data_IF_689932404625
#
_entry.id   IF_689932404625
#
_cell.length_a   1.000
_cell.length_b   1.000
_cell.length_c   1.000
_cell.angle_alpha   90.00
_cell.angle_beta   90.00
_cell.angle_gamma   90.00
#
_symmetry.space_group_name_H-M   'P 1'
#
loop_
_entity.id
_entity.type
_entity.pdbx_description
1 polymer ?
#
# COMPACT_ATOMS: atom_id res chain seq x y z
N UNK A 1 34.70 -12.53 3.97
CA UNK A 1 32.95 -11.84 3.87
C UNK A 1 32.31 -13.26 2.88
N UNK A 2 32.13 -13.96 3.79
CA UNK A 2 31.20 -14.91 2.49
C UNK A 2 30.06 -14.93 2.50
N UNK A 3 29.63 -14.66 1.39
CA UNK A 3 27.91 -14.35 0.97
C UNK A 3 26.89 -15.34 1.12
N UNK A 4 25.78 -14.62 1.91
CA UNK A 4 24.24 -15.22 1.98
C UNK A 4 23.35 -14.59 2.67
N UNK A 5 23.31 -13.05 1.69
CA UNK A 5 21.75 -12.31 2.16
C UNK A 5 20.94 -11.89 1.18
N UNK A 6 21.37 -12.73 -0.21
CA UNK A 6 20.24 -12.89 -1.22
C UNK A 6 18.99 -13.93 -0.80
N UNK A 7 17.98 -12.77 -0.39
CA UNK A 7 17.22 -13.50 -0.02
C UNK A 7 16.17 -13.27 0.86
N UNK A 8 16.56 -12.81 2.04
CA UNK A 8 15.35 -12.13 2.82
C UNK A 8 15.08 -11.04 2.88
N UNK A 9 13.91 -10.92 2.93
CA UNK A 9 13.45 -9.14 3.11
C UNK A 9 13.60 -8.30 3.98
N UNK A 10 14.33 -7.09 3.52
CA UNK A 10 14.63 -6.17 4.73
C UNK A 10 13.79 -6.19 5.89
N UNK A 11 12.33 -5.89 5.67
CA UNK A 11 11.57 -5.30 6.39
C UNK A 11 10.73 -6.56 6.86
N UNK A 12 10.52 -8.04 6.22
CA UNK A 12 10.04 -8.96 6.91
C UNK A 12 8.69 -8.72 5.98
N UNK A 13 7.46 -9.28 6.17
CA UNK A 13 6.09 -9.81 5.96
C UNK A 13 5.36 -8.23 5.64
N UNK A 14 4.51 -7.63 5.18
CA UNK A 14 3.80 -6.98 4.51
C UNK A 14 2.71 -7.40 4.58
N UNK A 15 1.58 -7.32 5.34
CA UNK A 15 0.37 -7.65 5.00
C UNK A 15 -0.42 -6.51 4.15
N UNK A 16 -1.33 -6.85 3.37
CA UNK A 16 -1.96 -5.65 2.18
C UNK A 16 -2.99 -6.14 2.33
N UNK A 17 -4.13 -5.50 2.91
CA UNK A 17 -5.31 -5.52 2.76
C UNK A 17 -5.93 -4.72 1.70
N UNK A 18 -6.82 -5.41 0.69
CA UNK A 18 -7.60 -4.20 -0.54
C UNK A 18 -8.86 -4.32 -0.31
N UNK A 19 -9.61 -3.71 -0.08
CA UNK A 19 -11.15 -3.57 0.20
C UNK A 19 -11.76 -3.50 -1.28
N UNK A 20 -12.40 -4.25 -1.39
CA UNK A 20 -12.56 -4.87 -2.69
C UNK A 20 -13.57 -6.02 -3.31
N UNK A 21 -14.39 -5.99 -3.94
CA UNK A 21 -15.13 -7.40 -4.69
C UNK A 21 -14.69 -8.14 -5.52
N UNK A 22 -13.32 -8.91 -5.09
CA UNK A 22 -13.25 -10.01 -6.49
C UNK A 22 -13.85 -10.93 -7.77
N UNK A 23 -14.88 -11.05 -6.97
CA UNK A 23 -16.16 -11.48 -7.79
C UNK A 23 -16.66 -10.13 -8.60
N UNK A 24 -16.54 -9.27 -8.77
CA UNK A 24 -17.11 -8.12 -9.61
C UNK A 24 -15.96 -7.16 -10.19
N UNK A 25 -14.38 -7.44 -10.04
CA UNK A 25 -13.30 -6.69 -10.72
C UNK A 25 -12.93 -7.84 -11.98
N UNK A 26 -13.59 -6.43 -12.87
CA UNK A 26 -12.54 -6.41 -14.20
C UNK A 26 -11.49 -7.52 -14.09
N UNK A 27 -11.32 -7.90 -15.25
CA UNK A 27 -10.16 -8.84 -15.20
C UNK A 27 -8.74 -7.98 -15.52
N UNK A 28 -8.82 -6.68 -16.00
CA UNK A 28 -7.64 -5.57 -16.50
C UNK A 28 -7.46 -4.95 -15.43
N UNK A 29 -8.26 -4.65 -14.15
CA UNK A 29 -8.09 -4.09 -12.90
C UNK A 29 -7.24 -5.17 -11.80
N UNK A 30 -8.21 -6.28 -11.94
CA UNK A 30 -7.40 -7.58 -11.27
C UNK A 30 -6.05 -8.09 -11.68
N UNK A 31 -5.28 -7.67 -12.93
CA UNK A 31 -4.19 -8.02 -13.26
C UNK A 31 -3.44 -6.87 -13.20
N UNK A 32 -3.94 -5.52 -12.63
CA UNK A 32 -3.40 -4.39 -12.53
C UNK A 32 -2.60 -4.64 -10.60
N UNK A 33 -3.78 -5.13 -10.50
CA UNK A 33 -4.26 -5.58 -8.23
C UNK A 33 -3.25 -6.51 -8.22
N UNK A 34 -2.93 -7.21 -9.19
CA UNK A 34 -1.71 -8.54 -9.08
C UNK A 34 -0.62 -8.10 -9.29
N UNK A 35 0.00 -6.83 -9.43
CA UNK A 35 1.51 -6.13 -9.69
C UNK A 35 2.14 -5.53 -8.57
N UNK A 36 0.81 -5.21 -7.61
CA UNK A 36 1.11 -4.65 -6.21
C UNK A 36 2.18 -4.94 -5.63
N UNK A 37 2.25 -6.56 -5.42
CA UNK A 37 3.30 -7.24 -4.61
C UNK A 37 4.44 -6.97 -4.74
N UNK A 38 4.67 -6.51 -5.96
CA UNK A 38 5.96 -6.63 -6.93
C UNK A 38 6.59 -5.13 -6.65
N UNK A 39 5.99 -3.82 -5.94
CA UNK A 39 6.37 -2.86 -5.75
C UNK A 39 6.67 -2.95 -4.37
N UNK A 40 6.09 -3.96 -3.49
CA UNK A 40 6.33 -4.04 -1.92
C UNK A 40 7.69 -4.67 -2.13
N UNK A 41 8.28 -5.94 -2.55
CA UNK A 41 9.46 -6.59 -3.01
C UNK A 41 10.24 -5.67 -3.55
N UNK A 42 9.95 -4.60 -4.65
CA UNK A 42 11.00 -4.08 -4.72
C UNK A 42 12.00 -2.74 -3.82
N UNK A 43 10.96 -2.42 -2.33
CA UNK A 43 11.04 -1.84 -1.44
C UNK A 43 11.38 -2.72 -0.30
N UNK A 44 11.82 -4.28 -0.39
CA UNK A 44 12.22 -4.93 0.43
C UNK A 44 11.15 -5.77 2.00
N UNK A 45 9.76 -5.84 1.23
CA UNK A 45 9.49 -6.84 2.03
C UNK A 45 9.15 -8.14 1.27
N UNK A 46 8.30 -8.97 2.30
CA UNK A 46 7.42 -10.15 2.02
C UNK A 46 6.10 -9.96 1.91
N UNK A 47 5.42 -9.24 0.67
CA UNK A 47 4.07 -8.89 0.58
C UNK A 47 2.80 -10.17 0.75
N UNK A 48 1.64 -10.80 1.67
CA UNK A 48 0.78 -10.89 1.57
C UNK A 48 -0.49 -10.36 1.55
N UNK A 49 -1.31 -10.27 0.42
CA UNK A 49 -2.10 -9.41 -0.37
C UNK A 49 -3.52 -10.00 -0.21
N UNK A 50 -4.31 -9.82 0.48
CA UNK A 50 -5.54 -10.08 0.78
C UNK A 50 -6.98 -9.37 0.24
N UNK A 51 -7.85 -10.03 -0.03
CA UNK A 51 -9.12 -8.55 -0.09
C UNK A 51 -10.05 -8.92 1.36
N UNK A 52 -10.13 -7.69 1.55
CA UNK A 52 -11.36 -7.46 2.30
C UNK A 52 -13.12 -7.29 1.27
N UNK A 53 -14.20 -8.07 1.07
CA UNK A 53 -14.97 -7.59 0.54
C UNK A 53 -16.09 -6.12 1.90
N UNK A 54 -16.31 -5.29 0.88
CA UNK A 54 -16.85 -3.92 1.48
C UNK A 54 -18.25 -4.24 2.07
N UNK A 55 -18.86 -3.89 3.32
CA UNK A 55 -20.22 -3.79 3.85
C UNK A 55 -21.29 -3.31 3.45
N UNK A 56 -21.74 -4.13 2.59
CA UNK A 56 -22.63 -3.04 1.41
C UNK A 56 -22.63 -3.09 -0.20
N UNK A 57 -23.44 -2.20 -0.89
CA UNK A 57 -23.26 -1.99 -2.53
C UNK A 57 -21.92 -0.80 -2.33
N UNK A 58 -21.02 -1.22 -1.73
CA UNK A 58 -19.77 -0.31 -2.12
C UNK A 58 -19.24 -0.58 -3.56
N UNK A 59 -19.19 0.58 -4.50
CA UNK A 59 -19.11 0.13 -5.58
C UNK A 59 -17.40 -0.51 -5.75
N UNK A 60 -17.61 -1.61 -6.85
CA UNK A 60 -16.18 -2.23 -7.28
C UNK A 60 -14.82 -1.83 -7.67
N UNK A 61 -15.17 0.07 -7.13
CA UNK A 61 -13.75 0.80 -6.97
C UNK A 61 -13.09 0.10 -5.73
N UNK A 62 -11.63 0.20 -5.85
CA UNK A 62 -10.72 -0.23 -4.94
C UNK A 62 -10.35 1.44 -4.31
N UNK A 63 -11.10 1.69 -2.90
CA UNK A 63 -11.25 3.21 -2.50
C UNK A 63 -9.69 3.35 -1.21
N UNK A 64 -9.37 1.73 -0.82
CA UNK A 64 -8.76 1.12 0.55
C UNK A 64 -8.09 0.47 0.44
N UNK A 65 -6.28 1.00 0.95
CA UNK A 65 -5.57 -0.42 1.09
C UNK A 65 -5.73 0.10 2.44
N UNK A 66 -5.04 -1.46 3.19
CA UNK A 66 -4.74 -1.25 5.12
C UNK A 66 -3.36 -2.06 4.73
N UNK A 67 -2.87 -1.32 5.54
CA UNK A 67 -1.33 -2.14 5.57
C UNK A 67 -1.06 -2.28 6.97
N UNK A 68 -0.51 -3.66 7.04
CA UNK A 68 0.02 -3.78 8.65
C UNK A 68 1.31 -4.70 8.67
N UNK A 69 2.88 -3.84 9.13
CA UNK A 69 3.77 -4.42 9.06
C UNK A 69 4.12 -5.29 9.92
N UNK A 70 4.81 -6.53 9.33
CA UNK A 70 5.02 -7.88 10.48
C UNK A 70 5.64 -7.09 11.99
N UNK A 71 5.20 -8.16 12.53
CA UNK A 71 6.22 -7.92 13.94
C UNK A 71 7.37 -8.25 14.40
N UNK A 72 7.89 -8.49 13.23
CA UNK A 72 9.56 -8.43 13.01
C UNK A 72 10.45 -6.80 12.73
N UNK A 73 9.23 -6.16 12.72
CA UNK A 73 10.08 -4.95 12.53
C UNK A 73 10.66 -4.19 13.21
N UNK A 74 11.97 -3.98 13.86
CA UNK A 74 12.50 -4.16 14.62
C UNK A 74 12.06 -1.98 15.11
N UNK A 75 11.87 -1.91 15.79
CA UNK A 75 11.18 -0.31 16.58
C UNK A 75 12.27 0.54 15.91
N UNK A 76 13.68 0.59 16.03
CA UNK A 76 14.19 1.12 15.30
C UNK A 76 13.79 1.38 13.56
N UNK A 77 13.41 0.56 12.90
CA UNK A 77 13.33 0.38 11.58
C UNK A 77 11.84 0.97 11.22
N UNK A 78 10.71 0.81 12.09
CA UNK A 78 9.93 1.09 11.88
C UNK A 78 9.17 2.18 10.93
N UNK A 79 10.07 3.52 11.22
CA UNK A 79 10.10 4.99 10.23
C UNK A 79 9.95 4.25 8.94
N UNK A 80 11.72 3.63 8.43
CA UNK A 80 12.28 3.29 7.40
C UNK A 80 10.99 2.54 6.65
N UNK A 81 10.75 1.19 7.11
CA UNK A 81 9.61 0.45 6.78
C UNK A 81 8.66 1.21 6.22
N UNK A 82 7.83 2.07 7.36
CA UNK A 82 6.57 2.72 6.89
C UNK A 82 6.93 3.65 5.94
N UNK A 83 8.05 3.92 5.55
CA UNK A 83 8.14 5.03 4.16
C UNK A 83 8.54 3.76 2.89
N UNK A 84 8.61 3.07 3.14
CA UNK A 84 9.45 2.34 1.93
C UNK A 84 7.85 1.78 1.37
N UNK A 85 7.37 0.91 2.28
CA UNK A 85 5.66 0.45 2.96
C UNK A 85 4.66 1.86 1.65
N UNK A 86 5.02 2.68 2.34
CA UNK A 86 4.00 4.03 1.18
C UNK A 86 4.79 4.61 0.10
N UNK A 87 6.04 4.09 -0.28
CA UNK A 87 6.43 4.17 -1.43
C UNK A 87 6.03 3.19 -2.37
N UNK A 88 5.87 1.85 -2.29
CA UNK A 88 5.14 1.06 -2.93
C UNK A 88 3.72 1.37 -3.47
N UNK A 89 3.30 1.99 -2.12
CA UNK A 89 1.67 2.20 -2.75
C UNK A 89 1.70 3.46 -3.60
N UNK A 90 2.63 4.76 -3.68
CA UNK A 90 2.45 5.23 -4.09
C UNK A 90 3.14 5.24 -5.31
N UNK A 91 4.16 3.77 -5.80
CA UNK A 91 4.52 4.10 -6.94
C UNK A 91 3.62 2.95 -7.64
N UNK A 92 2.56 2.69 -7.35
CA UNK A 92 1.72 1.70 -7.98
C UNK A 92 0.33 2.51 -8.14
N UNK A 93 0.40 3.32 -7.85
CA UNK A 93 -1.58 4.24 -7.72
C UNK A 93 -1.42 4.89 -9.04
N UNK A 94 -0.04 5.63 -9.32
CA UNK A 94 -0.12 6.48 -10.83
C UNK A 94 -0.83 5.32 -12.17
N UNK A 95 -0.22 4.11 -12.08
CA UNK A 95 -0.66 3.70 -12.92
C UNK A 95 -2.20 2.44 -12.42
N UNK A 96 -2.34 2.32 -11.53
CA UNK A 96 -3.75 2.14 -11.55
C UNK A 96 -4.99 3.19 -11.82
N UNK A 97 -3.94 4.71 -11.66
CA UNK A 97 -5.21 5.81 -12.12
C UNK A 97 -5.48 6.00 -13.69
N UNK A 98 -4.05 5.69 -14.16
CA UNK A 98 -4.09 6.03 -15.87
C UNK A 98 -4.81 4.43 -16.38
N UNK A 99 -5.68 3.20 -15.59
CA UNK A 99 -5.88 2.30 -16.03
C UNK A 99 -7.31 2.86 -16.07
N UNK A 100 -8.01 3.58 -14.75
CA UNK A 100 -9.60 3.90 -14.63
C UNK A 100 -9.90 4.83 -14.98
N UNK A 101 -9.08 5.78 -15.13
CA UNK A 101 -8.96 7.09 -15.83
C UNK A 101 -8.38 7.77 -16.47
N UNK A 102 -8.36 7.47 -17.75
CA UNK A 102 -7.02 7.31 -19.20
C UNK A 102 -7.44 9.23 -18.82
N UNK A 103 -8.09 10.06 -19.00
CA UNK A 103 -8.53 11.45 -19.53
C UNK A 103 -8.84 11.67 -18.05
N UNK A 104 -8.43 11.71 -17.07
CA UNK A 104 -8.36 12.30 -15.45
C UNK A 104 -7.52 13.11 -15.79
N UNK A 105 -7.94 14.10 -15.64
CA UNK A 105 -7.05 15.82 -15.64
C UNK A 105 -6.04 15.52 -14.48
N UNK A 106 -4.51 15.27 -14.42
CA UNK A 106 -3.86 15.20 -13.21
C UNK A 106 -3.83 16.62 -12.45
N UNK A 107 -4.11 16.95 -13.08
CA UNK A 107 -4.47 18.49 -12.06
C UNK A 107 -5.47 18.57 -10.89
N UNK A 108 -6.62 17.60 -10.88
CA UNK A 108 -7.17 17.27 -10.36
C UNK A 108 -6.89 16.72 -9.14
N UNK A 109 -6.91 17.25 -7.59
CA UNK A 109 -5.97 16.14 -6.65
C UNK A 109 -7.56 15.62 -6.39
N UNK A 110 -7.60 14.44 -6.73
CA UNK A 110 -9.09 13.50 -5.89
C UNK A 110 -7.82 12.57 -5.08
N UNK A 111 -8.48 11.95 -4.25
CA UNK A 111 -8.11 10.78 -3.72
C UNK A 111 -8.40 9.74 -4.20
N UNK A 112 -7.59 9.32 -5.06
CA UNK A 112 -7.70 7.66 -5.87
C UNK A 112 -7.29 6.64 -4.66
N UNK A 113 -6.42 6.36 -3.98
CA UNK A 113 -6.03 5.42 -2.71
C UNK A 113 -6.75 5.77 -1.36
N UNK A 114 -7.18 5.48 -0.14
CA UNK A 114 -6.88 5.72 0.92
C UNK A 114 -6.02 4.86 1.29
N UNK A 115 -4.84 5.06 2.06
CA UNK A 115 -3.93 3.91 2.74
C UNK A 115 -3.99 4.37 4.35
N UNK A 116 -4.35 3.29 4.83
CA UNK A 116 -3.99 2.97 6.29
C UNK A 116 -3.70 2.18 6.52
N UNK A 117 -1.60 2.79 7.37
CA UNK A 117 -0.71 2.15 7.94
C UNK A 117 -0.90 1.82 9.12
N UNK A 118 -0.05 0.21 9.76
CA UNK A 118 -0.25 -0.02 10.83
C UNK A 118 1.00 -0.66 11.25
N UNK A 119 1.81 -0.19 12.51
CA UNK A 119 2.83 -1.35 13.09
C UNK A 119 2.25 -2.86 13.16
N UNK A 120 3.02 -3.80 13.22
CA UNK A 120 2.57 -5.21 13.56
C UNK A 120 2.15 -5.49 15.47
N UNK A 121 1.60 -4.38 16.13
CA UNK A 121 1.10 -4.29 17.02
C UNK A 121 0.15 -3.96 16.91
N UNK A 122 -0.43 -3.61 15.78
CA UNK A 122 -1.99 -2.37 15.50
C UNK A 122 -1.92 -1.41 15.59
N UNK A 123 -0.37 -0.29 16.14
CA UNK A 123 -0.28 0.91 16.26
C UNK A 123 -0.84 1.59 15.06
N UNK A 124 -1.32 2.44 14.93
CA UNK A 124 -1.09 3.14 13.46
C UNK A 124 -0.49 3.94 13.06
N UNK A 125 0.06 4.08 12.25
CA UNK A 125 1.24 4.94 11.60
C UNK A 125 1.09 6.30 10.91
N UNK A 126 0.03 5.48 9.94
CA UNK A 126 -0.40 6.52 8.62
C UNK A 126 -1.07 6.54 8.40
N UNK A 127 -2.06 7.79 7.97
CA UNK A 127 -3.64 7.69 7.19
C UNK A 127 -3.24 8.55 6.23
N UNK A 128 -3.21 8.60 4.75
CA UNK A 128 -2.51 9.12 3.89
C UNK A 128 -3.71 8.68 2.98
N UNK A 129 -4.04 10.04 1.83
CA UNK A 129 -4.75 9.88 0.69
C UNK A 129 -3.68 9.86 -0.22
N UNK A 130 -3.70 9.17 -1.05
CA UNK A 130 -2.83 9.26 -2.06
C UNK A 130 -3.12 9.22 -3.32
N UNK A 131 -2.74 10.43 -4.15
CA UNK A 131 -3.01 11.10 -5.55
C UNK A 131 -2.04 10.88 -6.47
N UNK A 132 -2.72 11.39 -8.13
CA UNK A 132 -1.65 11.13 -8.81
C UNK A 132 -0.19 12.17 -8.74
N UNK A 133 -0.06 13.25 -7.84
CA UNK A 133 0.92 14.08 -8.30
C UNK A 133 1.79 14.14 -6.24
N UNK A 134 0.90 13.16 -5.60
CA UNK A 134 1.35 12.97 -3.91
C UNK A 134 0.67 12.06 -3.68
N UNK A 135 1.10 12.28 -1.79
CA UNK A 135 0.39 11.82 -1.17
C UNK A 135 0.08 12.99 0.57
N UNK A 136 -1.11 13.01 0.44
CA UNK A 136 -1.83 13.93 1.14
C UNK A 136 -2.10 13.05 2.89
N UNK A 137 -1.24 13.75 4.17
CA UNK A 137 -1.45 12.74 4.97
C UNK A 137 -2.59 13.44 5.96
N UNK A 138 -2.79 12.81 5.87
CA UNK A 138 -4.30 13.27 7.33
C UNK A 138 -4.20 12.86 8.92
N UNK A 139 -2.96 11.82 8.92
CA UNK A 139 -2.25 11.46 10.20
C UNK A 139 -1.09 11.04 10.24
N UNK A 140 -0.02 11.21 10.93
CA UNK A 140 1.57 10.96 11.17
C UNK A 140 1.60 10.71 12.52
N UNK A 141 2.15 9.41 12.71
CA UNK A 141 2.38 8.90 13.89
C UNK A 141 3.83 10.04 14.01
N UNK A 142 4.12 10.14 15.90
CA UNK A 142 5.10 10.79 15.82
C UNK A 142 6.86 10.25 15.44
N UNK A 143 6.36 8.79 16.07
CA UNK A 143 7.83 7.40 15.30
C UNK A 143 8.07 7.75 13.91
N UNK A 144 7.47 8.55 12.81
CA UNK A 144 7.35 8.41 11.85
C UNK A 144 8.42 10.37 11.02
N UNK A 145 8.65 11.05 12.20
CA UNK A 145 9.31 12.23 12.00
C UNK A 145 10.62 12.28 12.42
N UNK A 146 11.46 11.55 13.05
CA UNK A 146 12.59 11.22 13.30
C UNK A 146 13.87 11.43 11.90
#
# INVERSE_FOLDING_TARGET
MTGADYGKSRFGLARVEVLGRTDRIEPRRLAMLNRLPDYFVAQGFEPDLYFREPLGAASGSLEEITLVLGARVASADVGLAAWAAMTAVAGWVPERIGLDHPDADRSVLQPFVSLCLYAGDGVRLTIASITTDGALYRFIHPALHA
#
